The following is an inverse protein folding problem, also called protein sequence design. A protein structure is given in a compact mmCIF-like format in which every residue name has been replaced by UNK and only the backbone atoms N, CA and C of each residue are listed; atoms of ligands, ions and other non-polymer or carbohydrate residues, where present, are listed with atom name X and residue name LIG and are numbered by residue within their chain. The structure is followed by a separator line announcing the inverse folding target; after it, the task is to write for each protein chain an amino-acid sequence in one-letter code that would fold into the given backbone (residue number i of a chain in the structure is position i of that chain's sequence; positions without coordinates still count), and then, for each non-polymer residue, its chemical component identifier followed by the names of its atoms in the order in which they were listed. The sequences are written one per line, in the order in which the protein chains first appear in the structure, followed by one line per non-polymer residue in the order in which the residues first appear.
data_IF_555355841985
#
_entry.id   IF_555355841985
#
_cell.length_a   1.000
_cell.length_b   1.000
_cell.length_c   1.000
_cell.angle_alpha   90.00
_cell.angle_beta   90.00
_cell.angle_gamma   90.00
#
_symmetry.space_group_name_H-M   'P 1'
#
loop_
_entity.id
_entity.type
_entity.pdbx_description
1 polymer ?
#
# COMPACT_ATOMS: atom_id res chain seq x y z
N UNK A 1 -36.28 -74.50 -11.91
CA UNK A 1 -34.78 -73.86 -12.00
C UNK A 1 -34.67 -72.14 -12.32
N UNK A 2 -34.39 -71.60 -11.48
CA UNK A 2 -34.14 -70.01 -11.86
C UNK A 2 -33.18 -69.64 -12.04
N UNK A 3 -32.35 -69.40 -13.40
CA UNK A 3 -31.29 -69.09 -13.70
C UNK A 3 -31.06 -67.39 -13.31
N UNK A 4 -29.58 -67.09 -12.19
CA UNK A 4 -29.79 -66.06 -12.11
C UNK A 4 -28.62 -65.52 -13.25
N UNK A 5 -28.88 -64.50 -13.93
CA UNK A 5 -27.61 -64.05 -14.88
C UNK A 5 -26.33 -62.83 -13.79
N UNK A 6 -25.48 -63.40 -13.74
CA UNK A 6 -24.80 -62.66 -13.06
C UNK A 6 -23.82 -62.14 -14.12
N UNK A 7 -24.32 -60.26 -14.02
CA UNK A 7 -23.89 -59.22 -15.02
C UNK A 7 -22.35 -59.18 -14.81
N UNK A 8 -21.30 -59.75 -15.30
CA UNK A 8 -19.99 -59.23 -15.46
C UNK A 8 -20.06 -57.97 -15.75
N UNK A 9 -19.41 -57.19 -14.81
CA UNK A 9 -18.90 -55.74 -14.83
C UNK A 9 -17.63 -55.40 -15.25
N UNK A 10 -17.47 -56.05 -16.80
CA UNK A 10 -15.95 -56.21 -16.71
C UNK A 10 -15.35 -54.40 -17.96
N UNK A 11 -16.33 -54.07 -17.94
CA UNK A 11 -16.31 -52.24 -19.03
C UNK A 11 -16.38 -51.11 -18.25
N UNK A 12 -16.32 -51.39 -17.08
CA UNK A 12 -16.19 -50.42 -16.50
C UNK A 12 -14.78 -49.95 -15.37
N UNK A 13 -13.70 -50.49 -16.00
CA UNK A 13 -12.21 -50.96 -15.98
C UNK A 13 -11.97 -49.53 -16.67
N UNK A 14 -12.28 -49.32 -17.86
CA UNK A 14 -11.93 -48.20 -18.52
C UNK A 14 -12.22 -46.64 -18.39
N UNK A 15 -13.20 -46.59 -17.87
CA UNK A 15 -14.09 -45.30 -17.23
C UNK A 15 -13.02 -44.36 -16.01
N UNK A 16 -12.90 -45.99 -15.08
CA UNK A 16 -11.71 -45.33 -13.76
C UNK A 16 -10.80 -44.57 -14.05
N UNK A 17 -9.84 -44.95 -15.32
CA UNK A 17 -8.32 -44.41 -15.74
C UNK A 17 -9.03 -42.76 -16.64
N UNK A 18 -10.24 -42.71 -16.98
CA UNK A 18 -10.42 -41.24 -17.44
C UNK A 18 -11.08 -40.26 -16.71
N UNK A 19 -11.51 -40.84 -15.19
CA UNK A 19 -12.36 -40.14 -14.50
C UNK A 19 -11.08 -39.63 -13.35
N UNK A 20 -10.28 -40.51 -13.08
CA UNK A 20 -8.95 -40.13 -12.83
C UNK A 20 -8.01 -39.42 -13.26
N UNK A 21 -7.74 -39.32 -14.53
CA UNK A 21 -7.16 -38.28 -15.28
C UNK A 21 -8.10 -37.06 -15.33
N UNK A 22 -8.95 -36.62 -15.39
CA UNK A 22 -9.70 -35.66 -15.39
C UNK A 22 -9.95 -34.69 -13.88
N UNK A 23 -10.28 -35.66 -13.30
CA UNK A 23 -10.01 -35.30 -11.42
C UNK A 23 -8.53 -35.00 -11.41
N UNK A 24 -6.80 -35.64 -11.88
CA UNK A 24 -6.50 -35.03 -11.52
C UNK A 24 -5.92 -33.92 -12.54
N UNK A 25 -6.34 -33.48 -13.68
CA UNK A 25 -6.79 -32.43 -14.21
C UNK A 25 -7.37 -31.13 -13.58
N UNK A 26 -8.21 -31.32 -13.20
CA UNK A 26 -8.96 -30.89 -12.16
C UNK A 26 -8.08 -30.23 -10.95
N UNK A 27 -7.78 -31.30 -10.52
CA UNK A 27 -6.65 -30.57 -8.74
C UNK A 27 -5.58 -30.20 -9.66
N UNK A 28 -5.06 -29.99 -10.61
CA UNK A 28 -3.81 -29.40 -11.47
C UNK A 28 -4.10 -27.99 -11.66
N UNK A 29 -5.37 -27.58 -12.16
CA UNK A 29 -5.78 -26.47 -12.68
C UNK A 29 -6.31 -25.78 -11.29
N UNK A 30 -6.16 -26.30 -10.27
CA UNK A 30 -7.32 -25.64 -8.70
C UNK A 30 -5.63 -25.30 -8.20
N UNK A 31 -4.63 -26.15 -8.30
CA UNK A 31 -3.31 -25.54 -7.50
C UNK A 31 -2.52 -24.67 -8.05
N UNK A 32 -2.77 -24.35 -9.80
CA UNK A 32 -2.15 -23.39 -10.00
C UNK A 32 -3.06 -22.41 -9.75
N UNK A 33 -4.09 -22.33 -10.14
CA UNK A 33 -5.35 -21.44 -9.26
C UNK A 33 -4.90 -20.55 -7.98
N UNK A 34 -4.71 -21.54 -6.97
CA UNK A 34 -4.31 -21.19 -6.01
C UNK A 34 -3.31 -20.54 -5.49
N UNK A 35 -2.26 -21.13 -6.83
CA UNK A 35 -0.87 -20.35 -6.15
C UNK A 35 -0.59 -18.69 -7.32
N UNK A 36 -1.53 -19.20 -8.15
CA UNK A 36 -1.38 -17.69 -9.07
C UNK A 36 -2.27 -16.33 -7.73
N UNK A 37 -2.80 -16.99 -7.21
CA UNK A 37 -3.93 -15.89 -6.08
C UNK A 37 -3.04 -15.64 -4.91
N UNK A 38 -2.24 -16.75 -4.72
CA UNK A 38 -1.14 -16.37 -3.56
C UNK A 38 -0.12 -15.44 -4.16
N UNK A 39 0.34 -15.58 -5.17
CA UNK A 39 1.16 -15.05 -5.52
C UNK A 39 0.79 -12.96 -6.00
N UNK A 40 -0.56 -12.92 -6.46
CA UNK A 40 -1.14 -11.71 -6.63
C UNK A 40 -1.68 -11.54 -4.83
N UNK A 41 -1.93 -11.75 -3.87
CA UNK A 41 -1.90 -10.79 -2.63
C UNK A 41 -0.62 -10.61 -2.25
N UNK A 42 0.19 -11.48 -2.23
CA UNK A 42 1.78 -10.70 -1.75
C UNK A 42 2.01 -9.66 -2.17
N UNK A 43 2.03 -9.66 -4.12
CA UNK A 43 1.94 -8.17 -4.14
C UNK A 43 1.24 -6.88 -4.17
N UNK A 44 0.16 -7.39 -3.75
CA UNK A 44 -0.58 -6.28 -3.26
C UNK A 44 -0.78 -6.04 -1.54
N UNK A 45 -0.32 -6.56 -1.14
CA UNK A 45 0.14 -6.38 0.82
C UNK A 45 1.28 -5.36 0.51
N UNK A 46 2.40 -5.57 -0.58
CA UNK A 46 3.49 -5.10 -0.41
C UNK A 46 3.84 -3.78 -0.97
N UNK A 47 2.77 -3.80 -1.41
CA UNK A 47 2.16 -2.31 -2.57
C UNK A 47 1.42 -1.51 -1.07
N UNK A 48 0.66 -2.14 -0.68
CA UNK A 48 -0.32 -1.56 0.46
C UNK A 48 0.68 -0.79 1.65
N UNK A 49 1.52 -1.74 1.80
CA UNK A 49 3.04 -1.64 2.80
C UNK A 49 3.81 -0.41 2.35
N UNK A 50 4.06 0.04 1.29
CA UNK A 50 5.04 1.39 0.67
C UNK A 50 4.02 1.97 1.14
N UNK A 51 3.10 1.91 0.04
CA UNK A 51 1.84 3.00 -0.17
C UNK A 51 1.54 3.94 1.62
N UNK A 52 1.33 2.69 2.76
CA UNK A 52 0.95 3.38 4.40
C UNK A 52 2.10 3.93 5.02
N UNK A 53 3.68 3.65 4.32
CA UNK A 53 4.81 3.81 4.66
C UNK A 53 4.94 5.53 4.15
N UNK A 54 4.85 5.57 2.60
CA UNK A 54 4.64 7.05 2.32
C UNK A 54 4.11 8.01 2.49
N UNK A 55 2.56 7.45 3.29
CA UNK A 55 1.57 8.32 4.15
C UNK A 55 2.64 8.44 5.18
N UNK A 56 2.80 7.70 6.15
CA UNK A 56 3.65 8.43 7.37
C UNK A 56 4.35 9.32 7.32
N UNK A 57 5.26 9.11 6.24
CA UNK A 57 6.31 10.17 6.15
C UNK A 57 6.05 11.47 5.58
N UNK A 58 5.24 11.19 4.72
CA UNK A 58 4.51 12.56 4.16
C UNK A 58 3.59 13.75 5.50
N UNK A 59 3.01 12.59 6.12
CA UNK A 59 2.44 13.16 7.77
C UNK A 59 3.49 13.54 8.76
N UNK A 60 4.52 12.89 8.73
CA UNK A 60 6.07 13.68 9.92
C UNK A 60 6.47 14.65 9.28
N UNK A 61 6.51 15.11 7.53
CA UNK A 61 6.67 16.25 6.41
C UNK A 61 5.44 17.47 7.29
N UNK A 62 4.68 16.72 7.28
CA UNK A 62 3.63 18.44 7.83
C UNK A 62 3.61 18.54 9.13
N UNK A 63 3.75 17.49 10.00
CA UNK A 63 4.70 17.95 11.59
C UNK A 63 5.25 18.70 11.44
N UNK A 64 6.54 18.57 10.94
CA UNK A 64 7.81 18.83 10.73
C UNK A 64 7.71 20.54 10.46
N UNK A 65 6.65 20.40 9.37
CA UNK A 65 6.48 22.33 8.95
C UNK A 65 5.83 23.05 9.75
N UNK A 66 4.88 22.26 10.65
CA UNK A 66 3.76 23.03 11.90
C UNK A 66 4.66 23.24 12.64
N UNK A 67 6.02 22.25 12.98
CA UNK A 67 6.89 22.58 14.23
C UNK A 67 7.77 23.90 13.39
N UNK A 68 8.39 24.41 12.62
CA UNK A 68 9.32 25.18 11.51
C UNK A 68 8.77 26.43 11.44
N UNK A 69 7.49 26.81 11.31
CA UNK A 69 5.98 27.63 11.26
C UNK A 69 6.06 28.33 12.27
N UNK A 70 6.13 26.93 13.14
CA UNK A 70 5.55 28.05 14.94
C UNK A 70 6.76 28.60 15.18
N UNK A 71 8.28 28.72 14.90
CA UNK A 71 9.37 29.03 15.00
C UNK A 71 9.64 30.15 14.17
N UNK A 72 9.32 29.78 12.88
CA UNK A 72 9.60 31.61 11.57
C UNK A 72 8.59 31.16 11.06
N UNK A 73 8.29 32.15 11.19
CA UNK A 73 6.60 32.11 10.18
C UNK A 73 7.29 32.09 8.55
N UNK A 74 8.16 32.76 8.17
CA UNK A 74 8.59 32.95 7.11
C UNK A 74 9.41 31.48 6.23
N UNK A 75 9.13 30.32 7.02
CA UNK A 75 9.98 28.96 6.67
C UNK A 75 9.08 28.94 5.14
N UNK A 76 9.99 28.28 4.53
CA UNK A 76 9.15 28.22 2.98
C UNK A 76 9.26 26.12 3.00
N UNK A 77 10.06 25.54 3.08
CA UNK A 77 9.76 24.27 3.51
C UNK A 77 11.31 23.49 3.96
N UNK A 78 12.02 22.71 3.79
CA UNK A 78 12.49 21.75 3.60
C UNK A 78 14.13 21.92 2.93
N UNK A 79 13.87 23.21 1.81
CA UNK A 79 15.12 22.69 0.77
C UNK A 79 15.38 21.66 -0.42
N UNK A 80 15.19 20.24 0.22
CA UNK A 80 14.88 18.79 -0.40
C UNK A 80 14.71 18.14 0.14
N UNK A 81 15.06 16.53 0.30
CA UNK A 81 15.28 15.63 0.53
C UNK A 81 15.25 15.76 2.07
N UNK A 82 14.40 15.34 3.03
CA UNK A 82 15.11 15.03 4.37
C UNK A 82 15.03 13.52 4.36
N UNK A 83 15.95 12.42 5.27
CA UNK A 83 16.04 11.13 4.94
C UNK A 83 15.44 10.96 6.64
N UNK A 84 14.32 10.07 6.34
CA UNK A 84 13.78 9.26 7.38
C UNK A 84 13.43 8.02 7.54
N UNK A 85 13.54 7.20 8.38
CA UNK A 85 14.42 7.46 9.58
C UNK A 85 15.79 7.42 9.18
N UNK A 86 16.81 8.63 9.67
CA UNK A 86 18.20 8.26 9.18
C UNK A 86 18.84 6.90 9.14
N UNK A 87 19.32 7.49 7.94
CA UNK A 87 20.31 6.24 7.54
C UNK A 87 19.59 5.18 6.41
N UNK A 88 18.20 5.40 6.17
CA UNK A 88 17.62 5.04 5.13
C UNK A 88 17.58 5.20 4.12
N UNK A 89 17.10 5.15 3.13
CA UNK A 89 16.75 5.20 1.68
C UNK A 89 15.68 6.11 1.49
N UNK A 90 14.29 6.21 2.84
CA UNK A 90 12.85 6.79 3.14
C UNK A 90 13.57 8.34 3.14
N UNK A 91 12.51 9.33 2.18
CA UNK A 91 12.86 11.09 2.62
C UNK A 91 11.14 11.45 2.30
N UNK A 92 11.41 12.73 3.06
CA UNK A 92 10.56 13.48 2.67
C UNK A 92 10.88 15.12 2.37
N UNK A 93 9.61 15.42 1.50
CA UNK A 93 10.25 16.89 1.07
C UNK A 93 9.03 17.33 1.45
N UNK A 94 9.16 18.92 1.73
CA UNK A 94 8.48 20.10 2.39
C UNK A 94 8.34 21.45 1.96
N UNK A 95 7.33 21.72 1.20
CA UNK A 95 7.16 23.22 0.70
C UNK A 95 6.04 23.96 1.55
N UNK A 96 6.25 25.25 1.63
CA UNK A 96 5.40 26.05 2.15
C UNK A 96 5.08 27.21 1.00
N UNK A 97 3.71 27.00 0.48
CA UNK A 97 3.58 28.07 -0.41
C UNK A 97 1.94 28.58 -0.40
N UNK A 98 1.61 29.78 -0.49
CA UNK A 98 0.53 30.45 -0.05
C UNK A 98 -0.37 30.50 0.30
N UNK A 99 0.03 29.80 1.56
CA UNK A 99 -1.22 29.13 2.74
C UNK A 99 -1.10 27.44 3.23
N UNK A 100 -0.81 27.01 2.07
CA UNK A 100 -1.06 25.63 2.14
C UNK A 100 0.50 24.81 2.18
N UNK A 101 0.24 24.04 2.79
CA UNK A 101 1.74 23.20 3.40
C UNK A 101 1.82 21.95 2.55
N UNK A 102 2.95 21.57 1.18
CA UNK A 102 2.98 20.38 0.73
C UNK A 102 3.86 19.44 1.07
N UNK A 103 3.39 18.25 1.73
CA UNK A 103 4.31 17.51 2.21
C UNK A 103 5.03 16.21 0.96
N UNK A 104 5.44 15.29 0.88
CA UNK A 104 5.61 14.04 -0.01
C UNK A 104 6.32 13.59 0.03
N UNK A 105 6.27 12.10 0.61
CA UNK A 105 6.93 11.21 1.46
C UNK A 105 7.19 9.74 0.27
N UNK A 106 8.37 9.53 -0.12
CA UNK A 106 8.64 8.36 -0.64
C UNK A 106 9.31 7.24 0.08
N UNK A 107 8.83 6.15 -0.58
CA UNK A 107 9.48 5.06 0.32
C UNK A 107 9.46 3.85 -1.02
N UNK A 108 10.97 3.44 -1.34
CA UNK A 108 10.74 2.70 -2.15
C UNK A 108 10.92 2.82 -3.12
N UNK A 109 10.62 4.14 -3.81
CA UNK A 109 10.14 4.40 -5.17
C UNK A 109 8.76 4.78 -5.49
N UNK A 110 7.71 4.25 -4.07
CA UNK A 110 6.37 5.10 -4.07
C UNK A 110 6.29 6.62 -3.29
N UNK A 111 6.06 7.03 -4.29
CA UNK A 111 5.34 8.68 -3.39
C UNK A 111 4.23 8.56 -3.02
N UNK A 112 3.91 9.37 -2.15
CA UNK A 112 2.55 10.12 -1.45
C UNK A 112 2.73 11.52 -1.02
N UNK A 113 1.88 12.36 -1.36
CA UNK A 113 1.72 13.65 -1.43
C UNK A 113 0.48 14.35 -0.34
N UNK A 114 0.79 15.02 0.45
CA UNK A 114 -0.29 15.42 1.31
C UNK A 114 -0.35 17.03 1.34
N UNK A 115 -1.03 17.27 1.14
CA UNK A 115 -1.43 19.06 0.96
C UNK A 115 -2.18 19.38 2.17
N UNK A 116 -1.70 20.57 2.92
CA UNK A 116 -2.77 20.36 4.34
C UNK A 116 -2.24 22.31 4.17
N UNK A 117 -3.72 23.07 4.19
CA UNK A 117 -4.11 24.69 4.62
C UNK A 117 -3.76 24.83 5.76
N UNK A 118 -3.10 25.66 6.15
CA UNK A 118 -2.47 26.49 7.31
C UNK A 118 -3.00 27.87 7.46
N UNK A 119 -3.50 28.49 8.62
CA UNK A 119 -3.61 29.73 9.32
C UNK A 119 -2.78 30.13 10.13
N UNK A 120 -2.15 30.81 10.29
CA UNK A 120 -0.40 31.46 11.06
C UNK A 120 -1.18 32.83 11.61
N UNK A 121 -1.42 33.04 13.10
CA UNK A 121 -1.93 33.77 13.71
C UNK A 121 -0.49 34.16 14.81
N UNK A 122 -0.32 35.59 15.58
CA UNK A 122 0.93 35.57 16.52
C UNK A 122 1.81 37.18 15.83
N UNK A 123 1.85 37.97 16.76
CA UNK A 123 2.87 38.98 16.32
C UNK A 123 4.45 38.66 16.59
N UNK A 124 4.70 37.68 17.67
CA UNK A 124 6.13 37.22 17.67
C UNK A 124 6.01 35.78 17.65
N UNK A 125 7.29 34.81 17.42
CA UNK A 125 7.18 33.21 18.12
C UNK A 125 6.94 32.47 19.26
N UNK A 126 6.32 31.89 19.75
CA UNK A 126 6.25 31.26 19.21
C UNK A 126 4.53 31.51 17.90
N UNK A 127 4.14 31.12 17.10
CA UNK A 127 3.20 31.60 16.10
C UNK A 127 1.91 30.46 16.39
N UNK A 128 1.49 30.86 16.22
CA UNK A 128 -0.13 29.83 16.75
C UNK A 128 -0.33 29.20 15.12
N UNK A 129 -0.15 28.17 14.53
CA UNK A 129 -0.53 27.23 13.57
C UNK A 129 -1.51 26.42 13.58
N UNK A 130 -2.61 26.57 12.88
CA UNK A 130 -3.98 25.84 12.71
C UNK A 130 -3.81 25.18 11.46
N UNK A 131 -3.83 23.69 11.35
CA UNK A 131 -4.61 23.30 9.91
C UNK A 131 -6.28 23.11 9.55
N UNK A 132 -6.92 23.46 8.75
CA UNK A 132 -7.81 24.20 8.27
C UNK A 132 -8.88 23.08 7.51
N UNK A 133 -7.60 22.69 6.62
CA UNK A 133 -7.93 21.25 5.77
C UNK A 133 -6.77 20.69 5.12
N UNK A 134 -7.51 19.27 5.36
CA UNK A 134 -6.13 17.88 4.69
C UNK A 134 -6.71 17.83 3.44
N UNK A 135 -5.70 17.91 2.14
CA UNK A 135 -6.05 16.90 1.22
C UNK A 135 -4.81 16.37 0.87
N UNK A 136 -5.08 14.90 0.34
CA UNK A 136 -4.30 14.08 0.38
C UNK A 136 -5.05 13.90 -1.82
N UNK A 137 -3.34 14.04 -2.62
CA UNK A 137 -3.48 14.17 -3.59
C UNK A 137 -2.75 12.86 -4.30
#
# INVERSE_FOLDING_TARGET
MTQYAVRSTQYEHGIALILAMFTLLFVAMLVIALMNVGGIDQQIATNHIYDVRATYLADAGIETAVYNLRQNSSWSGTGGNVTFPSGSTSYYNVTVSGGTITSSGTVGGYTREIGADYTLSGASAPYTVRLDTWVEQ
#
